data_IF_454889875880
#
_entry.id   IF_454889875880
#
_cell.length_a   1.000
_cell.length_b   1.000
_cell.length_c   1.000
_cell.angle_alpha   90.00
_cell.angle_beta   90.00
_cell.angle_gamma   90.00
#
_symmetry.space_group_name_H-M   'P 1'
#
loop_
_entity.id
_entity.type
_entity.pdbx_description
1 polymer ?
#
# COMPACT_ATOMS: atom_id res chain seq x y z
N UNK A 1 -47.34 -10.13 9.93
CA UNK A 1 -46.38 -11.33 9.34
C UNK A 1 -46.62 -10.50 7.84
N UNK A 2 -45.82 -9.26 7.65
CA UNK A 2 -45.12 -8.92 6.25
C UNK A 2 -43.96 -9.46 5.90
N UNK A 3 -44.03 -10.55 5.94
CA UNK A 3 -43.16 -11.76 5.41
C UNK A 3 -42.66 -11.24 4.17
N UNK A 4 -43.10 -10.83 2.82
CA UNK A 4 -42.60 -10.39 1.39
C UNK A 4 -44.06 -8.86 1.55
N UNK A 5 -43.08 -7.86 1.02
CA UNK A 5 -43.84 -6.82 0.31
C UNK A 5 -43.94 -6.87 -1.03
N UNK A 6 -44.85 -7.29 -1.94
CA UNK A 6 -44.90 -6.37 -3.13
C UNK A 6 -45.92 -5.91 -3.45
N UNK A 7 -45.35 -4.41 -3.89
CA UNK A 7 -46.09 -3.75 -4.43
C UNK A 7 -46.18 -3.90 -6.19
N UNK A 8 -47.26 -3.89 -6.47
CA UNK A 8 -48.27 -4.07 -8.03
C UNK A 8 -49.10 -2.95 -8.20
N UNK A 9 -48.82 -2.43 -9.20
CA UNK A 9 -49.62 -1.11 -9.63
C UNK A 9 -50.97 -0.42 -8.91
N UNK A 10 -51.02 0.12 -7.43
CA UNK A 10 -52.11 0.63 -6.25
C UNK A 10 -51.74 1.93 -6.12
N UNK A 11 -49.80 1.91 -6.19
CA UNK A 11 -49.62 3.31 -5.24
C UNK A 11 -49.11 4.34 -5.99
N UNK A 12 -50.02 4.79 -7.09
CA UNK A 12 -49.87 6.09 -8.14
C UNK A 12 -49.57 7.21 -6.87
N UNK A 13 -50.39 7.10 -5.86
CA UNK A 13 -50.38 8.11 -4.83
C UNK A 13 -49.05 8.42 -3.58
N UNK A 14 -48.07 6.91 -3.69
CA UNK A 14 -47.04 7.27 -3.30
C UNK A 14 -45.65 8.03 -3.65
N UNK A 15 -46.07 8.85 -5.32
CA UNK A 15 -44.89 8.77 -5.74
C UNK A 15 -44.45 10.60 -5.16
N UNK A 16 -44.77 11.05 -4.29
CA UNK A 16 -44.57 12.06 -3.77
C UNK A 16 -43.91 11.89 -2.00
N UNK A 17 -43.32 10.55 -1.92
CA UNK A 17 -42.95 10.46 -0.66
C UNK A 17 -41.66 10.38 -0.78
N UNK A 18 -40.81 11.55 -0.27
CA UNK A 18 -39.57 11.54 -0.17
C UNK A 18 -38.87 10.30 0.66
N UNK A 19 -39.63 10.35 1.60
CA UNK A 19 -38.65 9.14 2.65
C UNK A 19 -39.44 8.27 2.57
N UNK A 20 -38.95 6.50 2.44
CA UNK A 20 -39.74 5.32 2.95
C UNK A 20 -38.84 4.82 3.79
N UNK A 21 -39.62 4.80 4.94
CA UNK A 21 -39.27 4.12 6.37
C UNK A 21 -39.95 2.74 6.91
N UNK A 22 -38.91 1.85 6.63
CA UNK A 22 -39.74 -0.05 6.84
C UNK A 22 -38.64 -0.28 8.13
N UNK A 23 -37.55 0.33 8.52
CA UNK A 23 -36.88 -0.09 9.73
C UNK A 23 -37.64 -0.49 11.09
N UNK A 24 -37.04 -1.77 11.70
CA UNK A 24 -37.23 -2.22 12.81
C UNK A 24 -38.69 -2.68 12.62
N UNK A 25 -38.84 -3.50 11.44
CA UNK A 25 -39.78 -4.38 11.51
C UNK A 25 -38.96 -6.32 10.98
N UNK A 26 -39.99 -7.21 10.79
CA UNK A 26 -39.54 -8.72 10.40
C UNK A 26 -39.54 -8.59 9.07
N UNK A 27 -39.25 -8.19 7.96
CA UNK A 27 -39.21 -7.68 6.60
C UNK A 27 -38.03 -9.18 6.10
N UNK A 28 -38.15 -10.01 5.32
CA UNK A 28 -37.02 -11.14 4.91
C UNK A 28 -36.98 -11.15 3.33
N UNK A 29 -38.07 -10.37 3.03
CA UNK A 29 -37.99 -9.86 1.15
C UNK A 29 -38.30 -8.78 1.05
N UNK A 30 -37.37 -8.55 0.13
CA UNK A 30 -38.20 -6.99 -0.46
C UNK A 30 -38.42 -6.85 -2.25
N UNK A 31 -39.09 -6.73 -2.93
CA UNK A 31 -39.11 -6.39 -4.40
C UNK A 31 -40.08 -5.26 -4.57
N UNK A 32 -39.19 -3.93 -5.03
CA UNK A 32 -39.99 -2.47 -5.66
C UNK A 32 -39.53 -2.11 -6.50
N UNK A 33 -40.54 -2.25 -7.22
CA UNK A 33 -40.28 -1.35 -9.11
C UNK A 33 -40.81 0.11 -8.94
N UNK A 34 -40.47 0.90 -8.86
CA UNK A 34 -40.77 2.23 -8.80
C UNK A 34 -40.73 2.53 -10.33
N UNK A 35 -41.38 3.33 -11.06
CA UNK A 35 -41.57 3.40 -12.61
C UNK A 35 -41.13 4.74 -13.25
N UNK A 36 -41.41 5.76 -12.11
CA UNK A 36 -41.21 7.05 -12.62
C UNK A 36 -40.29 7.94 -10.77
N UNK A 37 -41.21 7.97 -9.99
CA UNK A 37 -40.67 8.27 -9.04
C UNK A 37 -40.27 7.67 -7.98
N UNK A 38 -39.25 7.20 -7.15
CA UNK A 38 -38.81 6.61 -6.47
C UNK A 38 -38.35 7.44 -5.07
N UNK A 39 -38.83 6.85 -3.61
CA UNK A 39 -38.46 7.32 -2.15
C UNK A 39 -36.99 7.95 -2.56
N UNK A 40 -36.71 9.60 -2.45
CA UNK A 40 -35.32 9.85 -2.44
C UNK A 40 -34.42 9.07 -1.25
N UNK A 41 -34.98 8.89 0.03
CA UNK A 41 -34.18 8.01 1.14
C UNK A 41 -35.22 6.56 1.44
N UNK A 42 -34.65 5.71 1.38
CA UNK A 42 -35.24 4.50 1.76
C UNK A 42 -34.25 3.36 3.34
N UNK A 43 -34.74 3.89 4.27
CA UNK A 43 -34.53 2.99 5.17
C UNK A 43 -35.05 1.65 5.58
N UNK A 44 -34.46 0.39 5.13
CA UNK A 44 -34.82 -1.23 5.46
C UNK A 44 -34.10 -1.29 6.51
N UNK A 45 -33.32 -0.82 7.45
CA UNK A 45 -32.58 -1.09 8.45
C UNK A 45 -33.30 -1.96 9.85
N UNK A 46 -32.17 -2.50 10.30
CA UNK A 46 -33.14 -3.65 11.91
C UNK A 46 -34.14 -4.63 10.88
N UNK A 47 -34.19 -5.17 10.21
CA UNK A 47 -34.64 -6.00 9.70
C UNK A 47 -33.73 -8.11 9.55
N UNK A 48 -34.86 -8.61 8.85
CA UNK A 48 -34.27 -10.39 8.83
C UNK A 48 -34.08 -10.09 7.17
N UNK A 49 -33.78 -9.23 6.36
CA UNK A 49 -33.78 -9.42 5.60
C UNK A 49 -32.54 -10.63 4.51
N UNK A 50 -33.17 -11.19 3.66
CA UNK A 50 -32.62 -11.79 3.09
C UNK A 50 -32.28 -11.93 1.26
N UNK A 51 -33.56 -10.94 0.83
CA UNK A 51 -33.59 -10.58 -0.45
C UNK A 51 -34.19 -9.23 -0.64
N UNK A 52 -33.20 -8.61 -1.36
CA UNK A 52 -32.88 -6.94 -1.93
C UNK A 52 -33.21 -6.76 -3.32
N UNK A 53 -34.58 -6.57 -4.12
CA UNK A 53 -34.66 -6.21 -5.57
C UNK A 53 -35.35 -5.11 -5.29
N UNK A 54 -34.35 -3.62 -5.38
CA UNK A 54 -35.17 -2.01 -5.71
C UNK A 54 -34.70 -2.03 -7.45
N UNK A 55 -36.02 -1.10 -7.60
CA UNK A 55 -35.70 -0.67 -8.67
C UNK A 55 -36.12 0.66 -9.10
N UNK A 56 -35.49 1.79 -9.19
CA UNK A 56 -35.97 3.31 -9.36
C UNK A 56 -34.99 4.51 -9.82
N UNK A 57 -35.73 5.38 -10.06
CA UNK A 57 -34.53 6.52 -10.82
C UNK A 57 -34.45 7.79 -9.59
N UNK A 58 -34.73 8.14 -8.38
CA UNK A 58 -34.41 9.50 -7.92
C UNK A 58 -33.89 9.06 -6.29
N UNK A 59 -33.85 7.76 -5.98
CA UNK A 59 -33.55 7.48 -4.93
C UNK A 59 -32.15 7.52 -4.75
N UNK A 60 -31.82 8.74 -3.50
CA UNK A 60 -30.37 8.92 -3.63
C UNK A 60 -29.75 8.23 -1.97
N UNK A 61 -30.33 7.95 -0.87
CA UNK A 61 -29.80 7.33 0.26
C UNK A 61 -30.74 6.23 0.21
N UNK A 62 -29.73 4.79 0.87
CA UNK A 62 -30.27 3.58 0.92
C UNK A 62 -30.15 2.85 2.31
N UNK A 63 -30.30 2.52 3.22
CA UNK A 63 -30.12 2.38 4.49
C UNK A 63 -30.41 0.80 4.53
N UNK A 64 -29.15 -0.43 4.63
CA UNK A 64 -29.76 -1.64 4.60
C UNK A 64 -29.19 -2.48 5.83
N UNK A 65 -28.53 -1.52 6.80
CA UNK A 65 -27.74 -1.76 7.99
C UNK A 65 -28.88 -2.95 9.23
N UNK A 66 -28.08 -3.22 9.33
CA UNK A 66 -28.24 -4.22 10.78
C UNK A 66 -29.41 -5.26 10.16
N UNK A 67 -29.05 -6.20 8.76
CA UNK A 67 -29.55 -6.80 8.34
C UNK A 67 -28.80 -8.27 8.52
N UNK A 68 -28.82 -8.91 9.58
CA UNK A 68 -27.29 -9.72 9.78
C UNK A 68 -27.73 -11.30 8.79
N UNK A 69 -28.93 -11.33 8.39
CA UNK A 69 -28.83 -12.57 7.35
C UNK A 69 -28.84 -12.09 6.01
N UNK A 70 -28.08 -10.81 5.90
CA UNK A 70 -28.47 -10.30 4.20
C UNK A 70 -26.66 -10.67 3.69
N UNK A 71 -26.81 -11.23 2.55
CA UNK A 71 -25.68 -11.54 2.04
C UNK A 71 -25.68 -10.79 0.39
N UNK A 72 -24.34 -10.38 0.00
CA UNK A 72 -24.92 -9.41 -1.16
C UNK A 72 -24.86 -10.26 -2.47
N UNK A 73 -23.87 -11.38 -2.62
CA UNK A 73 -23.73 -11.96 -3.46
C UNK A 73 -24.77 -11.60 -4.88
N UNK A 74 -26.40 -12.75 -4.94
CA UNK A 74 -26.63 -12.61 -5.89
C UNK A 74 -27.99 -12.11 -5.29
N UNK A 75 -28.48 -12.03 -4.03
CA UNK A 75 -29.50 -11.69 -2.65
C UNK A 75 -30.17 -9.85 -2.88
N UNK A 76 -29.16 -8.82 -3.69
CA UNK A 76 -28.85 -7.81 -3.29
C UNK A 76 -28.53 -7.27 -5.12
N UNK A 77 -29.75 -6.74 -5.60
CA UNK A 77 -30.30 -5.97 -6.91
C UNK A 77 -30.53 -4.77 -6.65
N UNK A 78 -29.60 -3.75 -7.21
CA UNK A 78 -30.00 -2.52 -6.97
C UNK A 78 -29.82 -1.91 -8.62
N UNK A 79 -30.94 -1.41 -8.78
CA UNK A 79 -31.61 -0.75 -9.92
C UNK A 79 -31.86 0.96 -9.51
N UNK A 80 -31.09 1.21 -8.98
CA UNK A 80 -31.15 2.93 -8.44
C UNK A 80 -29.86 3.90 -9.16
N UNK A 81 -29.96 4.58 -9.83
CA UNK A 81 -29.23 5.03 -11.14
C UNK A 81 -28.54 6.58 -10.03
N UNK A 82 -29.36 7.02 -9.26
CA UNK A 82 -28.97 8.28 -8.56
C UNK A 82 -28.32 7.83 -7.56
N UNK A 83 -28.24 6.76 -6.89
CA UNK A 83 -27.68 6.41 -5.70
C UNK A 83 -26.21 6.90 -5.09
N UNK A 84 -26.47 7.14 -4.05
CA UNK A 84 -24.97 8.00 -3.44
C UNK A 84 -24.70 7.90 -2.24
N UNK A 85 -25.49 7.29 -1.16
CA UNK A 85 -25.31 6.98 -0.41
C UNK A 85 -25.75 5.42 0.01
N UNK A 86 -25.17 4.66 0.66
CA UNK A 86 -25.36 3.26 0.78
C UNK A 86 -25.23 2.68 2.08
N UNK A 87 -25.50 2.44 3.24
CA UNK A 87 -25.24 1.84 4.24
C UNK A 87 -25.68 -0.01 4.31
N UNK A 88 -24.49 -0.57 4.77
CA UNK A 88 -24.53 -2.01 4.61
C UNK A 88 -23.80 -2.79 6.06
N UNK A 89 -23.38 -1.80 7.17
CA UNK A 89 -22.98 -2.20 8.26
C UNK A 89 -23.75 -3.15 8.55
N UNK A 90 -23.19 -4.61 9.66
CA UNK A 90 -23.62 -5.51 10.52
C UNK A 90 -25.06 -6.25 9.40
N UNK A 91 -24.15 -6.59 8.52
CA UNK A 91 -24.88 -7.20 7.70
C UNK A 91 -23.99 -8.92 7.66
N UNK A 92 -24.33 -10.22 6.54
CA UNK A 92 -23.42 -11.04 6.42
C UNK A 92 -23.15 -11.47 5.55
N UNK A 93 -22.03 -9.93 5.72
CA UNK A 93 -21.14 -9.77 3.86
C UNK A 93 -19.39 -10.05 4.55
N UNK A 94 -18.82 -11.11 3.96
CA UNK A 94 -18.04 -11.52 3.97
C UNK A 94 -16.94 -12.25 3.08
N UNK A 95 -16.62 -11.44 1.78
CA UNK A 95 -15.99 -11.12 0.85
C UNK A 95 -16.39 -10.35 -0.40
N UNK A 96 -15.46 -9.55 -0.78
CA UNK A 96 -15.84 -8.58 -2.37
C UNK A 96 -15.86 -9.55 -2.94
N UNK A 97 -15.01 -11.04 -3.37
CA UNK A 97 -14.93 -11.80 -4.56
C UNK A 97 -16.54 -12.20 -4.85
N UNK A 98 -16.98 -12.14 -5.97
CA UNK A 98 -18.17 -12.46 -6.68
C UNK A 98 -19.19 -11.66 -6.27
N UNK A 99 -18.88 -10.45 -5.81
CA UNK A 99 -19.90 -9.39 -5.66
C UNK A 99 -20.47 -8.78 -6.70
N UNK A 100 -21.38 -8.61 -7.97
CA UNK A 100 -21.65 -7.68 -8.73
C UNK A 100 -22.32 -6.53 -8.21
N UNK A 101 -22.93 -6.20 -6.74
CA UNK A 101 -23.23 -5.19 -6.35
C UNK A 101 -22.17 -3.74 -6.83
N UNK A 102 -20.81 -4.27 -6.60
CA UNK A 102 -20.02 -3.04 -6.05
C UNK A 102 -19.57 -2.45 -7.50
N UNK A 103 -19.93 -3.43 -8.85
CA UNK A 103 -19.50 -2.86 -10.24
C UNK A 103 -20.96 -2.17 -10.43
N UNK A 104 -21.80 -1.75 -10.39
CA UNK A 104 -22.79 -1.56 -10.59
C UNK A 104 -23.15 0.24 -9.64
N UNK A 105 -22.56 -0.29 -8.98
CA UNK A 105 -22.49 1.22 -7.55
C UNK A 105 -21.77 2.32 -8.25
N UNK A 106 -21.84 2.68 -9.23
CA UNK A 106 -21.00 3.18 -9.85
C UNK A 106 -20.89 5.32 -9.54
N UNK A 107 -22.05 5.79 -9.04
CA UNK A 107 -22.46 6.91 -8.53
C UNK A 107 -21.99 7.31 -7.21
N UNK A 108 -22.15 6.12 -6.15
CA UNK A 108 -21.70 6.24 -4.86
C UNK A 108 -20.70 7.04 -4.38
N UNK A 109 -20.91 8.20 -3.57
CA UNK A 109 -19.82 8.93 -3.02
C UNK A 109 -20.06 8.57 -1.00
N UNK A 110 -20.55 7.86 -0.70
CA UNK A 110 -20.40 6.98 1.26
C UNK A 110 -20.91 5.92 0.89
N UNK A 111 -20.13 4.75 0.98
CA UNK A 111 -19.95 3.27 1.23
C UNK A 111 -19.91 3.31 2.83
N UNK A 112 -20.53 2.85 3.59
CA UNK A 112 -20.80 1.88 5.02
C UNK A 112 -20.47 0.59 4.96
N UNK A 113 -19.71 -0.03 5.45
CA UNK A 113 -19.41 -1.93 5.42
C UNK A 113 -19.03 -2.17 6.91
N UNK A 114 -19.41 -0.71 7.96
CA UNK A 114 -19.15 -1.44 9.42
C UNK A 114 -19.37 -2.65 9.85
N UNK A 115 -18.84 -3.35 10.53
CA UNK A 115 -19.17 -4.20 11.89
C UNK A 115 -19.81 -5.43 10.59
N UNK A 116 -18.72 -5.73 9.54
CA UNK A 116 -18.69 -7.46 8.52
C UNK A 116 -17.35 -8.45 9.03
N UNK A 117 -17.49 -9.37 8.71
CA UNK A 117 -16.37 -9.99 8.74
C UNK A 117 -15.84 -10.63 7.70
N UNK A 118 -15.21 -10.00 6.85
CA UNK A 118 -14.18 -10.29 5.55
C UNK A 118 -13.00 -11.95 5.85
N UNK A 119 -13.93 -12.73 5.59
CA UNK A 119 -13.07 -14.65 5.62
C UNK A 119 -11.79 -14.09 5.36
N UNK A 120 -11.13 -13.49 4.22
CA UNK A 120 -9.81 -13.88 3.78
C UNK A 120 -8.82 -12.50 4.13
N UNK A 121 -9.72 -11.63 5.58
CA UNK A 121 -8.58 -10.73 6.07
C UNK A 121 -7.96 -9.75 5.35
N UNK A 122 -8.37 -9.71 4.13
CA UNK A 122 -7.31 -9.31 2.70
C UNK A 122 -8.26 -7.65 2.30
N UNK A 123 -8.39 -6.51 2.09
CA UNK A 123 -8.83 -5.81 1.43
C UNK A 123 -7.67 -4.73 -0.32
N UNK A 124 -8.30 -5.65 -0.88
CA UNK A 124 -7.64 -5.44 -2.50
C UNK A 124 -8.63 -3.55 -2.66
N UNK A 125 -8.14 -3.07 -2.71
CA UNK A 125 -8.77 -1.32 -2.85
C UNK A 125 -9.31 -1.22 -4.32
N UNK A 126 -8.91 -2.39 -5.62
CA UNK A 126 -9.83 -2.25 -6.76
C UNK A 126 -10.74 -2.50 -6.73
N UNK A 127 -11.09 -2.84 -5.88
CA UNK A 127 -12.81 -3.15 -5.61
C UNK A 127 -13.41 -2.48 -5.44
N UNK A 128 -12.95 -1.25 -5.28
CA UNK A 128 -13.84 0.48 -4.95
C UNK A 128 -13.63 1.22 -6.62
N UNK A 129 -12.80 0.82 -7.30
CA UNK A 129 -12.57 1.22 -8.70
C UNK A 129 -13.94 1.60 -9.94
N UNK A 130 -14.85 1.07 -9.55
CA UNK A 130 -16.53 1.09 -10.18
C UNK A 130 -17.01 2.61 -9.87
N UNK A 131 -16.74 2.67 -8.33
CA UNK A 131 -17.21 4.30 -7.64
C UNK A 131 -16.24 5.50 -7.76
N UNK A 132 -14.67 4.97 -8.39
CA UNK A 132 -13.35 5.80 -8.24
C UNK A 132 -13.58 7.41 -8.22
N UNK A 133 -14.39 7.84 -9.40
CA UNK A 133 -14.97 8.87 -9.88
C UNK A 133 -15.96 9.79 -8.25
N UNK A 134 -16.55 9.30 -7.62
CA UNK A 134 -17.56 9.76 -7.15
C UNK A 134 -17.23 9.77 -5.15
N UNK A 135 -16.84 8.06 -5.42
CA UNK A 135 -16.66 8.05 -3.50
C UNK A 135 -15.63 8.92 -2.80
N UNK A 136 -16.43 9.32 -1.84
CA UNK A 136 -15.99 10.32 -1.20
C UNK A 136 -15.21 10.24 0.22
N UNK A 137 -16.11 9.23 1.17
CA UNK A 137 -16.22 8.68 2.21
C UNK A 137 -16.33 7.38 2.23
N UNK A 138 -15.34 6.28 2.91
CA UNK A 138 -15.28 5.00 3.15
C UNK A 138 -15.23 4.52 4.40
N UNK A 139 -16.08 3.52 4.82
CA UNK A 139 -16.30 3.48 6.51
C UNK A 139 -15.80 1.94 6.50
N UNK A 140 -14.67 0.96 6.97
CA UNK A 140 -14.42 -0.11 6.68
C UNK A 140 -14.45 0.13 8.70
N UNK A 141 -15.00 0.31 9.11
CA UNK A 141 -15.09 -0.31 11.00
C UNK A 141 -14.76 -1.46 11.74
N UNK A 142 -14.12 -1.82 11.76
CA UNK A 142 -14.43 -3.65 12.55
C UNK A 142 -14.80 -4.57 11.72
N UNK A 143 -14.17 -4.55 10.29
CA UNK A 143 -14.29 -5.96 9.17
C UNK A 143 -13.29 -6.81 8.98
N UNK A 144 -12.61 -6.95 10.22
CA UNK A 144 -11.82 -8.18 10.48
C UNK A 144 -10.27 -8.18 9.40
N UNK A 145 -10.20 -6.55 8.49
CA UNK A 145 -8.99 -6.94 7.91
C UNK A 145 -7.64 -6.68 8.46
N UNK A 146 -6.91 -7.25 7.89
CA UNK A 146 -4.95 -7.92 8.26
C UNK A 146 -4.23 -7.37 7.58
N UNK A 147 -4.37 -7.24 5.92
CA UNK A 147 -3.57 -7.01 4.90
C UNK A 147 -4.23 -5.51 4.25
N UNK A 148 -3.66 -5.10 3.41
CA UNK A 148 -4.07 -4.35 2.75
C UNK A 148 -3.47 -4.60 1.06
N UNK A 149 -4.24 -4.46 0.64
CA UNK A 149 -3.70 -5.18 -1.08
C UNK A 149 -4.15 -3.52 -2.48
N UNK A 150 -3.71 -3.57 -3.44
CA UNK A 150 -3.84 -3.25 -4.83
C UNK A 150 -3.37 -1.64 -5.00
N UNK A 151 -4.15 -0.72 -5.40
CA UNK A 151 -4.00 0.45 -5.58
C UNK A 151 -5.06 1.50 -5.60
N UNK A 152 -4.75 2.74 -4.54
CA UNK A 152 -5.61 3.77 -4.54
C UNK A 152 -5.52 5.23 -5.28
N UNK A 153 -4.78 4.87 -6.50
CA UNK A 153 -4.10 6.18 -7.01
C UNK A 153 -5.77 6.67 -7.98
N UNK A 154 -6.46 5.29 -8.00
CA UNK A 154 -7.60 5.85 -8.79
C UNK A 154 -8.75 6.36 -8.08
N UNK A 155 -8.32 6.37 -6.62
CA UNK A 155 -9.65 7.35 -5.90
C UNK A 155 -8.91 8.26 -5.54
N UNK A 156 -9.34 9.81 -6.42
CA UNK A 156 -9.26 10.82 -6.56
C UNK A 156 -9.81 11.74 -5.85
N UNK A 157 -11.31 11.08 -5.85
CA UNK A 157 -11.99 12.10 -5.02
C UNK A 157 -12.38 11.68 -3.16
N UNK A 158 -11.28 10.57 -3.04
CA UNK A 158 -11.43 10.12 -1.69
C UNK A 158 -11.33 10.68 -0.30
N UNK A 159 -12.17 11.10 0.10
CA UNK A 159 -11.72 12.64 1.37
C UNK A 159 -11.36 11.30 2.91
N UNK A 160 -12.47 10.62 3.36
CA UNK A 160 -12.02 10.03 4.07
C UNK A 160 -12.23 8.14 4.46
N UNK A 161 -11.51 7.71 5.33
CA UNK A 161 -11.23 6.16 4.80
C UNK A 161 -11.03 5.96 6.67
N UNK A 162 -11.96 4.67 7.15
CA UNK A 162 -11.96 4.34 8.50
C UNK A 162 -12.01 3.15 8.28
N UNK A 163 -10.70 2.49 9.23
CA UNK A 163 -10.13 1.73 9.01
C UNK A 163 -10.03 1.12 10.45
N UNK A 164 -10.65 1.75 11.87
CA UNK A 164 -10.17 1.01 12.86
C UNK A 164 -10.73 0.56 13.10
N UNK A 165 -10.13 -0.46 14.50
CA UNK A 165 -11.14 -1.62 14.86
C UNK A 165 -10.35 -2.52 14.07
N UNK A 166 -9.83 -2.35 12.84
CA UNK A 166 -9.46 -3.87 12.33
C UNK A 166 -7.95 -4.10 12.58
N UNK A 167 -7.14 -5.15 12.40
CA UNK A 167 -6.17 -5.78 13.00
C UNK A 167 -5.10 -5.61 11.85
N UNK A 168 -4.90 -4.38 10.87
CA UNK A 168 -4.12 -4.06 10.17
C UNK A 168 -2.18 -4.15 10.66
N UNK A 169 -1.63 -4.82 9.71
CA UNK A 169 -0.68 -4.68 9.86
C UNK A 169 0.24 -3.45 9.78
N UNK A 170 0.77 -2.78 10.43
CA UNK A 170 1.86 -1.82 10.11
C UNK A 170 3.10 -2.05 8.99
N UNK A 171 3.18 -2.50 8.22
CA UNK A 171 3.99 -2.94 7.46
C UNK A 171 4.13 -2.33 5.72
N UNK A 172 4.74 -2.98 4.96
CA UNK A 172 5.03 -2.61 3.85
C UNK A 172 3.38 -2.41 3.00
N UNK A 173 2.71 -3.26 3.00
CA UNK A 173 1.43 -3.03 2.88
C UNK A 173 0.42 -2.07 3.02
N UNK A 174 1.27 -1.06 3.79
CA UNK A 174 0.38 0.42 4.03
C UNK A 174 1.56 0.93 2.93
N UNK A 175 2.16 1.07 2.57
CA UNK A 175 2.83 1.83 1.68
C UNK A 175 2.00 2.12 0.38
N UNK A 176 1.47 1.97 -0.57
CA UNK A 176 0.22 2.43 -1.03
C UNK A 176 -1.01 3.57 -0.28
N UNK A 177 -1.17 3.01 1.13
CA UNK A 177 -2.02 3.63 1.52
C UNK A 177 -1.28 5.00 2.04
N UNK A 178 -0.08 5.52 2.40
CA UNK A 178 0.74 6.40 2.47
C UNK A 178 1.21 6.94 1.59
N UNK A 179 1.45 6.59 0.21
CA UNK A 179 1.70 7.08 -0.50
C UNK A 179 0.35 8.26 -1.19
N UNK A 180 -1.00 7.31 -1.50
CA UNK A 180 -2.39 8.41 -1.55
C UNK A 180 -2.09 9.58 -0.55
N UNK A 181 -2.56 8.85 0.57
CA UNK A 181 -2.45 10.38 1.50
C UNK A 181 -1.04 11.62 1.47
N UNK A 182 0.20 10.97 0.72
CA UNK A 182 0.78 12.23 0.69
C UNK A 182 0.64 12.88 -0.98
N UNK A 183 -0.26 12.33 -1.69
CA UNK A 183 -0.16 12.74 -3.10
C UNK A 183 -1.15 14.26 -3.25
N UNK A 184 -0.40 15.39 -3.39
CA UNK A 184 -0.95 16.61 -3.82
C UNK A 184 -1.23 16.32 -4.96
N UNK A 185 -2.66 16.60 -5.64
CA UNK A 185 -3.03 16.87 -6.56
C UNK A 185 -2.74 18.37 -7.41
N UNK A 186 -2.43 18.51 -8.31
CA UNK A 186 -1.73 19.78 -8.92
C UNK A 186 -2.68 20.49 -9.33
N UNK A 187 -3.77 20.42 -9.83
CA UNK A 187 -5.27 20.89 -9.69
C UNK A 187 -5.45 22.08 -8.23
N UNK A 188 -4.91 21.35 -7.31
CA UNK A 188 -5.48 21.70 -5.87
C UNK A 188 -4.46 23.01 -5.20
N UNK A 189 -3.04 23.46 -5.93
CA UNK A 189 -2.26 23.72 -5.76
C UNK A 189 -2.27 25.46 -5.29
N UNK A 190 -3.55 25.74 -5.64
CA UNK A 190 -3.97 26.80 -5.23
C UNK A 190 -5.28 27.35 -4.12
N UNK A 191 -5.55 26.07 -3.49
CA UNK A 191 -7.07 25.55 -2.63
C UNK A 191 -6.01 25.36 -1.70
N UNK A 192 -6.82 25.86 -0.42
CA UNK A 192 -6.24 24.64 1.05
C UNK A 192 -6.40 22.93 0.46
N UNK A 193 -5.20 22.93 0.63
CA UNK A 193 -5.06 21.33 0.35
C UNK A 193 -6.11 20.40 1.13
N UNK A 194 -6.96 19.87 0.39
CA UNK A 194 -8.12 18.87 0.91
C UNK A 194 -7.85 18.02 1.79
N UNK A 195 -7.88 17.81 3.17
CA UNK A 195 -6.87 17.42 4.09
C UNK A 195 -7.27 15.87 3.55
N UNK A 196 -6.63 14.68 3.77
CA UNK A 196 -7.47 13.42 3.50
C UNK A 196 -7.55 13.07 4.49
N UNK A 197 -8.17 12.16 5.65
CA UNK A 197 -8.33 11.71 6.88
C UNK A 197 -8.31 10.16 6.89
N UNK A 198 -7.61 9.54 7.72
CA UNK A 198 -7.90 8.19 7.68
C UNK A 198 -7.86 7.92 9.22
N UNK A 199 -8.62 6.87 9.50
CA UNK A 199 -8.57 6.11 10.87
C UNK A 199 -8.50 5.09 10.98
N UNK A 200 -6.73 4.91 11.28
CA UNK A 200 -6.21 3.67 11.54
C UNK A 200 -5.51 3.52 12.70
N UNK A 201 -5.15 2.51 13.40
CA UNK A 201 -4.43 2.21 14.15
C UNK A 201 -2.89 2.63 14.35
N UNK A 202 -2.12 2.26 12.91
CA UNK A 202 -0.69 2.87 12.85
C UNK A 202 -0.48 4.53 12.81
N UNK A 203 0.70 4.45 12.77
CA UNK A 203 1.13 6.03 12.78
C UNK A 203 1.71 6.05 11.10
N UNK A 204 0.62 6.83 10.45
CA UNK A 204 1.09 6.66 8.98
C UNK A 204 1.20 8.11 8.65
N UNK A 205 0.89 9.15 9.68
CA UNK A 205 1.30 10.48 9.02
C UNK A 205 2.64 11.07 9.36
N UNK A 206 3.87 10.06 10.12
CA UNK A 206 4.88 10.95 10.78
C UNK A 206 5.68 9.59 10.10
N UNK A 207 5.37 8.91 8.97
CA UNK A 207 5.95 7.73 8.26
C UNK A 207 6.50 7.83 6.94
N UNK A 208 7.80 8.25 6.50
CA UNK A 208 8.00 7.93 4.95
C UNK A 208 7.58 6.36 4.31
N UNK A 209 6.81 6.50 2.96
CA UNK A 209 6.25 4.72 2.46
C UNK A 209 7.22 4.26 2.57
N UNK A 210 8.44 4.73 2.12
CA UNK A 210 9.38 3.76 1.74
C UNK A 210 10.08 3.08 3.37
N UNK A 211 10.06 3.57 3.91
CA UNK A 211 10.43 3.43 5.24
C UNK A 211 9.68 2.13 5.79
N UNK A 212 8.19 2.13 5.71
CA UNK A 212 7.51 1.11 5.88
C UNK A 212 7.68 0.07 5.45
N UNK A 213 8.51 -0.16 4.80
CA UNK A 213 9.00 -1.38 3.51
C UNK A 213 10.29 -1.88 3.60
N UNK A 214 11.31 -1.43 4.58
CA UNK A 214 12.60 -1.30 5.10
C UNK A 214 12.94 -2.57 5.60
N UNK A 215 12.15 -4.00 5.51
CA UNK A 215 12.74 -5.38 6.10
C UNK A 215 13.64 -5.70 5.56
N UNK A 216 14.46 -5.61 4.43
CA UNK A 216 15.63 -5.95 4.29
C UNK A 216 16.49 -4.90 3.91
N UNK A 217 17.20 -3.71 4.49
CA UNK A 217 18.37 -3.30 4.82
C UNK A 217 18.69 -3.78 6.37
N UNK A 218 19.80 -4.29 5.85
CA UNK A 218 20.68 -4.69 8.02
C UNK A 218 20.43 -3.09 8.12
N UNK A 219 20.37 -2.28 9.22
CA UNK A 219 20.65 -1.19 9.74
C UNK A 219 21.87 -1.51 10.20
N UNK A 220 22.89 -1.97 9.55
CA UNK A 220 24.12 -1.84 10.06
C UNK A 220 24.33 0.02 10.25
N UNK A 221 24.35 0.25 11.26
CA UNK A 221 24.78 1.27 12.24
C UNK A 221 25.56 2.11 11.78
N UNK A 222 25.77 3.40 11.89
CA UNK A 222 26.45 4.30 11.22
C UNK A 222 28.25 3.60 11.56
N UNK A 223 27.84 3.62 12.69
CA UNK A 223 29.54 2.92 13.68
C UNK A 223 29.44 1.43 12.64
N UNK A 224 29.07 0.77 12.69
CA UNK A 224 29.75 -0.61 11.73
C UNK A 224 29.86 0.18 10.79
N UNK A 225 29.19 0.60 9.83
CA UNK A 225 29.50 1.38 8.43
C UNK A 225 31.10 1.90 9.05
N UNK A 226 31.37 2.58 9.25
CA UNK A 226 32.66 3.18 9.73
C UNK A 226 33.58 2.28 10.73
N UNK A 227 32.96 1.18 11.13
CA UNK A 227 33.90 -0.27 11.74
C UNK A 227 34.62 -0.95 10.05
N UNK A 228 33.74 -1.19 9.40
CA UNK A 228 33.74 -2.10 7.62
C UNK A 228 35.09 -1.12 6.94
N UNK A 229 34.58 0.38 7.07
CA UNK A 229 35.62 1.21 6.64
C UNK A 229 36.97 1.18 7.29
N UNK A 230 36.98 1.17 8.26
CA UNK A 230 38.03 1.44 8.81
C UNK A 230 38.98 0.00 9.27
N UNK A 231 38.24 -1.22 8.68
CA UNK A 231 38.99 -2.64 8.75
C UNK A 231 39.50 -2.29 7.67
N UNK A 232 38.84 -2.41 6.27
CA UNK A 232 39.17 -2.31 4.78
C UNK A 232 40.46 -1.43 4.41
N UNK A 233 40.72 0.08 5.22
CA UNK A 233 41.34 0.86 5.64
C UNK A 233 43.00 0.00 6.10
N UNK A 234 42.70 -0.47 7.00
CA UNK A 234 43.85 -1.13 7.93
C UNK A 234 44.56 -2.62 6.75
N UNK A 235 43.59 -3.30 5.94
CA UNK A 235 43.78 -4.09 5.25
C UNK A 235 44.26 -3.26 3.99
N UNK A 236 44.32 -2.60 3.29
CA UNK A 236 44.94 -1.45 2.03
C UNK A 236 46.29 -0.86 2.39
N UNK A 237 46.47 -0.65 3.93
CA UNK A 237 47.96 -0.35 4.16
C UNK A 237 48.90 -1.19 4.94
N UNK A 238 48.41 -2.62 4.77
CA UNK A 238 49.22 -3.63 4.87
C UNK A 238 49.52 -4.18 4.00
N UNK A 239 48.68 -3.95 2.93
CA UNK A 239 49.08 -4.25 1.37
C UNK A 239 49.85 -3.21 1.05
N UNK A 240 49.86 -1.48 1.29
CA UNK A 240 50.87 -1.10 1.41
C UNK A 240 52.44 -1.52 1.42
N UNK A 241 51.83 -1.18 2.66
CA UNK A 241 53.69 -1.83 3.92
C UNK A 241 54.31 -3.19 3.08
N UNK A 242 53.34 -3.88 2.88
CA UNK A 242 54.28 -5.41 1.98
C UNK A 242 54.52 -4.78 0.71
N UNK A 243 54.05 -4.29 -0.12
CA UNK A 243 54.36 -3.61 -1.67
C UNK A 243 55.39 -2.37 -1.50
N UNK A 244 55.77 -1.69 -0.20
CA UNK A 244 56.75 -0.97 -0.23
C UNK A 244 58.28 -1.42 0.42
N UNK A 245 57.69 -2.77 1.82
CA UNK A 245 59.00 -3.77 1.72
C UNK A 245 59.18 -4.72 0.56
N UNK A 246 58.65 -4.65 -0.26
CA UNK A 246 59.07 -5.91 -1.97
C UNK A 246 59.57 -5.08 -2.58
N UNK A 247 59.63 -3.25 -2.47
CA UNK A 247 60.28 -2.55 -3.50
C UNK A 247 61.89 -2.51 -2.60
N UNK A 248 61.87 -2.25 -1.29
CA UNK A 248 62.62 -2.05 -0.64
C UNK A 248 63.96 -3.00 -1.38
N UNK A 249 63.02 -4.68 -0.54
CA UNK A 249 63.65 -5.67 -1.06
C UNK A 249 64.23 -5.62 -2.68
N UNK A 250 64.01 -5.39 -3.57
CA UNK A 250 64.19 -4.67 -4.51
C UNK A 250 65.64 -3.99 -4.81
N UNK A 251 64.97 -3.58 -4.41
CA UNK A 251 66.10 -1.99 -4.57
C UNK A 251 67.51 -2.25 -3.79
N UNK A 252 67.15 -3.11 -2.74
CA UNK A 252 68.75 -3.88 -1.94
C UNK A 252 69.28 -4.57 -2.67
N UNK A 253 68.86 -5.49 -3.23
CA UNK A 253 68.81 -6.89 -4.77
C UNK A 253 69.80 -6.25 -5.44
N UNK A 254 69.53 -4.68 -6.39
CA UNK A 254 69.76 -4.16 -7.15
C UNK A 254 70.94 -3.67 -7.01
N UNK A 255 71.00 -2.50 -5.79
CA UNK A 255 72.09 -2.49 -5.21
C UNK A 255 73.52 -3.36 -4.36
N UNK A 256 73.09 -4.39 -4.20
CA UNK A 256 73.75 -5.61 -4.09
C UNK A 256 74.83 -6.00 -5.39
N UNK A 257 73.55 -6.28 -6.42
CA UNK A 257 74.03 -6.69 -7.82
C UNK A 257 75.21 -5.53 -8.24
N UNK A 258 74.73 -4.47 -7.86
CA UNK A 258 75.92 -3.12 -8.70
C UNK A 258 77.28 -3.59 -8.08
N UNK A 259 77.29 -3.52 -6.32
CA UNK A 259 78.33 -3.71 -5.77
C UNK A 259 79.32 -4.60 -6.13
N UNK A 260 78.39 -6.26 -6.49
CA UNK A 260 79.25 -7.30 -7.20
C UNK A 260 79.91 -6.75 -8.70
N UNK A 261 79.09 -6.43 -9.67
CA UNK A 261 79.71 -5.94 -11.13
C UNK A 261 80.73 -5.11 -10.43
N UNK A 262 80.91 -3.75 -9.47
CA UNK A 262 81.84 -2.83 -9.84
C UNK A 262 82.91 -3.63 -9.06
N UNK A 263 82.86 -4.44 -7.83
CA UNK A 263 83.84 -5.32 -7.21
C UNK A 263 84.76 -5.96 -8.55
N UNK A 264 83.94 -6.89 -8.86
CA UNK A 264 84.19 -7.73 -10.46
C UNK A 264 85.41 -6.66 -11.08
N UNK A 265 84.75 -5.90 -12.14
CA UNK A 265 85.33 -5.17 -12.44
C UNK A 265 86.56 -4.68 -11.82
N UNK A 266 86.37 -4.01 -11.00
CA UNK A 266 88.06 -3.68 -10.25
C UNK A 266 88.79 -4.61 -9.88
N UNK A 267 88.96 -5.87 -9.76
CA UNK A 267 89.50 -6.81 -9.65
C UNK A 267 90.26 -6.92 -10.72
N UNK A 268 89.53 -7.26 -12.12
CA UNK A 268 89.66 -7.58 -13.14
C UNK A 268 90.78 -6.41 -13.84
N UNK A 269 90.54 -5.37 -13.51
CA UNK A 269 91.41 -3.66 -13.98
C UNK A 269 92.70 -4.19 -12.89
N UNK A 270 92.75 -4.94 -11.78
CA UNK A 270 94.14 -5.01 -10.71
C UNK A 270 94.97 -5.91 -11.07
N UNK A 271 94.11 -7.66 -12.17
CA UNK A 271 94.59 -8.23 -12.40
C UNK A 271 95.73 -7.72 -13.63
N UNK A 272 95.03 -6.85 -15.04
CA UNK A 272 95.55 -6.57 -16.06
C UNK A 272 96.68 -5.43 -15.90
N UNK A 273 96.88 -4.80 -14.58
CA UNK A 273 97.96 -3.94 -14.12
C UNK A 273 98.85 -4.55 -13.70
N UNK A 274 98.51 -5.88 -12.90
CA UNK A 274 99.70 -6.53 -12.54
C UNK A 274 100.48 -7.58 -13.90
N UNK A 275 99.92 -7.98 -14.50
CA UNK A 275 100.15 -8.34 -15.72
C UNK A 275 100.83 -7.64 -17.10
N UNK A 276 100.95 -6.03 -16.44
CA UNK A 276 101.57 -5.22 -17.68
C UNK A 276 102.71 -4.79 -17.17
N UNK A 277 102.83 -4.86 -15.49
CA UNK A 277 104.18 -5.02 -14.61
C UNK A 277 104.89 -5.73 -14.46
N UNK A 278 104.47 -7.04 -14.72
CA UNK A 278 105.60 -8.19 -15.46
C UNK A 278 105.78 -8.56 -16.73
N UNK A 279 105.49 -7.85 -17.53
CA UNK A 279 105.81 -8.06 -19.60
C UNK A 279 107.07 -6.93 -19.31
N UNK A 280 107.17 -6.00 -18.14
CA UNK A 280 108.43 -4.58 -18.37
C UNK A 280 109.51 -4.69 -17.84
N UNK A 281 109.55 -6.17 -16.84
CA UNK A 281 110.91 -6.29 -16.11
C UNK A 281 112.20 -7.21 -16.42
N UNK A 282 111.66 -7.76 -17.93
CA UNK A 282 112.58 -8.55 -18.78
C UNK A 282 112.96 -8.08 -20.08
#
# INVERSE_FOLDING_TARGET
NLNEIHFQNGMYNLALMDNLNLSHNIIEQINIKWHRESPHTIDLSYNNLKFVYLHGQTTYNLNLSSNYQLTLDNNVQLNLSQLKYIDLSNINFRSFKNVNLFHNLTTIQTLILNNNHLDMKILNWNVFHPMSKYLTHLSLYNMSIEQLEGYLDNQKQLLTIDLYKNNIKCDCSLKTLVKWLNFTSETYKYYDVLKRAVRIKCNIYEVAADDLCDQTSIRISSLTKYLILFIMAILIFVVIIKLINRFIKRLKHRRNNFYHRVYTDADVITLDERNLRENNDE
#
